data_IF_369625815831
#
_entry.id   IF_369625815831
#
_cell.length_a   1.000
_cell.length_b   1.000
_cell.length_c   1.000
_cell.angle_alpha   90.00
_cell.angle_beta   90.00
_cell.angle_gamma   90.00
#
_symmetry.space_group_name_H-M   'P 1'
#
loop_
_entity.id
_entity.type
_entity.pdbx_description
1 polymer ?
#
# COMPACT_ATOMS: atom_id res chain seq x y z
N UNK A 1 -16.09 30.69 -13.51
CA UNK A 1 -15.03 31.10 -12.44
C UNK A 1 -14.78 29.89 -11.50
N UNK A 2 -14.21 28.70 -10.94
CA UNK A 2 -14.52 28.03 -9.76
C UNK A 2 -14.42 28.78 -8.60
N UNK A 3 -14.67 29.17 -7.72
CA UNK A 3 -14.51 29.90 -6.36
C UNK A 3 -13.24 29.32 -5.75
N UNK A 4 -12.64 30.15 -5.18
CA UNK A 4 -11.18 29.65 -4.56
C UNK A 4 -10.80 28.92 -3.46
N UNK A 5 -12.51 28.40 -3.19
CA UNK A 5 -12.23 27.19 -2.04
C UNK A 5 -12.23 25.97 -2.93
N UNK A 6 -13.20 26.14 -4.60
CA UNK A 6 -13.10 24.99 -5.15
C UNK A 6 -11.88 24.77 -5.69
N UNK A 7 -10.96 25.57 -5.85
CA UNK A 7 -9.72 25.75 -6.58
C UNK A 7 -8.97 25.02 -5.40
N UNK A 8 -8.92 25.40 -3.96
CA UNK A 8 -8.15 24.93 -3.16
C UNK A 8 -8.62 23.48 -2.79
N UNK A 9 -9.94 23.06 -2.90
CA UNK A 9 -9.93 21.52 -2.24
C UNK A 9 -9.62 20.72 -3.81
N UNK A 10 -9.22 21.34 -4.96
CA UNK A 10 -8.51 20.68 -6.16
C UNK A 10 -7.19 20.96 -5.85
N UNK A 11 -6.78 21.49 -5.43
CA UNK A 11 -5.42 21.67 -4.75
C UNK A 11 -5.03 20.75 -4.02
N UNK A 12 -6.25 20.70 -2.92
CA UNK A 12 -6.27 19.63 -2.23
C UNK A 12 -5.66 18.03 -2.68
N UNK A 13 -6.15 17.85 -3.87
CA UNK A 13 -5.75 16.75 -4.59
C UNK A 13 -3.62 16.73 -4.81
N UNK A 14 -3.33 17.75 -4.82
CA UNK A 14 -1.61 17.94 -4.54
C UNK A 14 -1.13 17.21 -2.96
N UNK A 15 -0.64 15.99 -3.72
CA UNK A 15 -0.16 15.22 -2.34
C UNK A 15 1.09 16.06 -1.55
N UNK A 16 1.58 17.12 -2.17
CA UNK A 16 2.60 17.79 -1.24
C UNK A 16 2.46 19.57 -2.08
N UNK A 17 2.04 20.60 -1.04
CA UNK A 17 1.36 22.09 -0.97
C UNK A 17 3.27 22.11 -2.34
N UNK A 18 4.08 22.00 -2.11
CA UNK A 18 4.73 22.90 -2.62
C UNK A 18 6.25 21.88 -3.73
N UNK A 19 5.74 20.64 -4.15
CA UNK A 19 6.23 19.80 -4.72
C UNK A 19 5.61 19.44 -6.03
N UNK A 20 6.15 19.10 -6.98
CA UNK A 20 5.17 18.67 -8.01
C UNK A 20 4.96 17.10 -8.13
N UNK A 21 3.40 17.00 -8.38
CA UNK A 21 3.20 15.73 -8.33
C UNK A 21 3.39 14.79 -9.45
N UNK A 22 4.34 13.19 -8.99
CA UNK A 22 4.57 12.69 -9.62
C UNK A 22 3.62 11.34 -9.68
N UNK A 23 2.94 11.22 -10.89
CA UNK A 23 1.51 10.27 -10.81
C UNK A 23 2.38 8.93 -11.12
N UNK A 24 3.58 8.81 -12.03
CA UNK A 24 4.17 7.53 -12.95
C UNK A 24 4.88 6.74 -12.69
N UNK A 25 5.98 7.83 -11.81
CA UNK A 25 7.49 7.56 -11.04
C UNK A 25 7.35 7.25 -9.77
N UNK A 26 8.59 6.92 -9.13
CA UNK A 26 8.33 6.95 -7.93
C UNK A 26 8.68 9.00 -6.85
N UNK A 27 8.01 8.80 -6.18
CA UNK A 27 7.97 10.17 -5.59
C UNK A 27 9.38 10.43 -4.72
N UNK A 28 9.66 11.89 -4.53
CA UNK A 28 10.47 12.04 -3.83
C UNK A 28 9.98 11.68 -1.84
N UNK A 29 10.82 11.43 -1.26
CA UNK A 29 10.42 11.00 0.23
C UNK A 29 9.62 12.11 0.61
N UNK A 30 9.41 12.88 0.84
CA UNK A 30 8.70 14.07 1.24
C UNK A 30 7.62 13.92 0.81
N UNK A 31 7.22 13.83 -0.49
CA UNK A 31 6.03 13.58 -0.98
C UNK A 31 5.69 11.97 -1.05
N UNK A 32 6.21 11.36 -0.52
CA UNK A 32 6.04 9.88 -0.60
C UNK A 32 5.65 9.79 1.44
N UNK A 33 6.19 10.13 2.06
CA UNK A 33 5.40 10.16 3.66
C UNK A 33 4.21 10.26 3.16
N UNK A 34 3.94 11.94 3.06
CA UNK A 34 2.39 12.56 3.03
C UNK A 34 1.93 11.54 2.41
N UNK A 35 2.12 10.92 0.80
CA UNK A 35 0.73 10.04 0.12
C UNK A 35 0.83 9.04 1.50
N UNK A 36 1.49 8.58 2.14
CA UNK A 36 1.86 7.04 2.71
C UNK A 36 0.48 7.43 4.13
N UNK A 37 1.04 8.58 4.79
CA UNK A 37 -0.33 8.73 5.84
C UNK A 37 -1.07 9.06 5.45
N UNK A 38 -1.64 9.61 4.19
CA UNK A 38 -3.03 9.29 3.76
C UNK A 38 -4.00 8.58 3.84
N UNK A 39 -2.99 7.70 2.77
CA UNK A 39 -3.49 6.28 2.44
C UNK A 39 -3.45 5.56 3.45
N UNK A 40 -3.04 5.46 4.72
CA UNK A 40 -3.15 4.53 5.70
C UNK A 40 -4.53 5.57 6.33
N UNK A 41 -4.72 7.09 6.66
CA UNK A 41 -5.47 7.31 7.63
C UNK A 41 -7.05 7.20 6.45
N UNK A 42 -7.49 7.12 5.10
CA UNK A 42 -8.13 6.57 4.39
C UNK A 42 -8.65 5.51 4.88
N UNK A 43 -7.32 4.36 4.94
CA UNK A 43 -7.57 2.77 4.99
C UNK A 43 -7.84 2.85 6.69
N UNK A 44 -7.76 3.36 7.42
CA UNK A 44 -8.15 3.76 8.88
C UNK A 44 -7.01 2.67 9.73
N UNK A 45 -5.76 2.39 9.32
CA UNK A 45 -4.88 1.29 9.58
C UNK A 45 -5.19 -0.13 9.47
N UNK A 46 -6.65 -0.23 8.56
CA UNK A 46 -7.15 -1.37 8.28
C UNK A 46 -6.15 -2.16 6.83
N UNK A 47 -5.84 -3.25 7.08
CA UNK A 47 -5.43 -4.13 5.92
C UNK A 47 -6.24 -4.27 4.72
N UNK A 48 -6.12 -3.81 3.28
CA UNK A 48 -6.91 -3.85 2.67
C UNK A 48 -6.48 -5.31 1.23
N UNK A 49 -5.93 -6.07 1.77
CA UNK A 49 -6.18 -6.87 1.15
C UNK A 49 -7.64 -8.07 0.97
N UNK A 50 -7.84 -8.14 -0.18
CA UNK A 50 -9.15 -8.79 -0.55
C UNK A 50 -9.59 -9.97 0.76
N UNK A 51 -11.00 -9.82 1.53
CA UNK A 51 -11.21 -10.51 2.35
C UNK A 51 -10.89 -12.61 2.35
N UNK A 52 -11.35 -13.15 0.76
CA UNK A 52 -11.67 -14.20 0.29
C UNK A 52 -10.19 -14.60 -0.24
N UNK A 53 -9.08 -13.73 -0.01
CA UNK A 53 -7.85 -14.30 -0.15
C UNK A 53 -7.00 -14.97 0.99
N UNK A 54 -6.29 -16.27 0.50
CA UNK A 54 -5.99 -17.05 1.93
C UNK A 54 -4.75 -16.81 2.76
N UNK A 55 -3.78 -15.19 2.61
CA UNK A 55 -3.51 -14.56 3.65
C UNK A 55 -4.57 -14.30 5.02
N UNK A 56 -5.78 -13.45 4.39
CA UNK A 56 -6.60 -13.31 5.53
C UNK A 56 -7.46 -14.10 5.50
N UNK A 57 -8.33 -15.02 4.59
CA UNK A 57 -9.00 -16.22 4.88
C UNK A 57 -8.57 -16.99 5.84
N UNK A 58 -6.99 -17.55 5.37
CA UNK A 58 -6.27 -18.25 6.97
C UNK A 58 -5.70 -17.80 7.59
N UNK A 59 -6.23 -16.33 8.48
CA UNK A 59 -5.88 -16.17 9.93
C UNK A 59 -4.53 -15.88 9.75
N UNK A 60 -3.75 -15.23 8.53
CA UNK A 60 -2.24 -15.44 8.56
C UNK A 60 -2.14 -13.09 8.56
N UNK A 61 -3.20 -12.82 8.25
CA UNK A 61 -3.50 -10.97 8.33
C UNK A 61 -3.23 -10.81 9.49
N UNK A 62 -2.81 -9.40 9.68
CA UNK A 62 -2.65 -8.87 10.92
C UNK A 62 -3.58 -7.86 11.01
N UNK A 63 -4.79 -7.67 10.19
CA UNK A 63 -5.86 -7.15 10.33
C UNK A 63 -5.91 -5.46 10.60
N UNK A 64 -5.59 -4.83 11.66
CA UNK A 64 -5.29 -3.60 11.96
C UNK A 64 -3.46 -3.70 12.32
N UNK A 65 -3.04 -2.05 11.64
CA UNK A 65 -1.78 -2.02 11.83
C UNK A 65 -1.45 -0.65 12.15
N UNK A 66 -0.63 -0.53 12.97
CA UNK A 66 -0.12 0.46 13.29
C UNK A 66 0.42 1.51 11.75
N UNK A 67 0.67 2.57 11.85
CA UNK A 67 1.21 3.66 11.22
C UNK A 67 2.94 2.80 10.95
N UNK A 68 3.18 2.79 11.39
CA UNK A 68 4.86 2.42 11.33
C UNK A 68 5.43 1.32 10.79
N UNK A 69 3.88 -0.03 10.94
CA UNK A 69 4.20 -1.00 10.01
C UNK A 69 3.46 -1.75 9.16
N UNK A 70 2.78 -0.12 8.52
CA UNK A 70 1.64 -0.35 7.49
C UNK A 70 2.99 -0.47 6.33
N UNK A 71 2.34 -1.05 5.22
CA UNK A 71 3.02 -1.07 4.15
C UNK A 71 1.53 -0.21 2.99
N UNK A 72 2.23 0.98 1.92
CA UNK A 72 1.71 1.44 1.02
C UNK A 72 1.93 0.65 -0.29
N UNK A 73 1.03 -0.10 -0.90
CA UNK A 73 0.88 -0.97 -1.84
C UNK A 73 0.42 -0.65 -3.00
N UNK A 74 0.93 -0.59 -4.51
CA UNK A 74 -0.08 -0.28 -5.57
C UNK A 74 -0.76 -1.58 -6.32
N UNK A 75 -1.78 -1.01 -6.17
CA UNK A 75 -2.69 -2.26 -6.81
C UNK A 75 -2.23 -2.64 -7.97
N UNK A 76 -2.04 -1.87 -9.22
CA UNK A 76 -1.38 -1.82 -10.21
C UNK A 76 0.03 -0.99 -10.20
N UNK A 77 1.23 -2.00 -9.94
CA UNK A 77 2.76 -1.63 -9.46
C UNK A 77 2.68 -0.39 -10.87
N UNK A 78 3.79 0.70 -10.64
CA UNK A 78 3.96 1.62 -11.15
C UNK A 78 4.95 1.18 -12.54
N UNK A 79 5.89 -0.17 -12.80
CA UNK A 79 6.46 -0.62 -13.84
C UNK A 79 5.61 -0.62 -14.68
N UNK A 80 3.82 -1.43 -14.26
CA UNK A 80 2.96 -2.18 -15.29
C UNK A 80 1.70 -1.06 -15.58
N UNK A 81 2.45 0.45 -15.50
CA UNK A 81 1.82 1.51 -15.51
C UNK A 81 0.46 1.91 -14.67
N UNK A 82 0.77 1.64 -13.06
CA UNK A 82 0.24 1.98 -12.48
C UNK A 82 0.56 3.71 -11.94
N UNK A 83 0.18 4.02 -11.24
CA UNK A 83 0.35 5.15 -10.31
C UNK A 83 -0.16 5.73 -9.23
N UNK A 84 0.52 6.65 -8.43
CA UNK A 84 0.60 6.70 -7.16
C UNK A 84 -0.65 7.74 -6.48
N UNK A 85 -1.73 7.31 -7.48
CA UNK A 85 -3.11 8.18 -7.14
C UNK A 85 -3.85 7.00 -6.41
N UNK A 86 -4.67 7.82 -5.32
CA UNK A 86 -5.09 7.06 -4.19
C UNK A 86 -5.63 5.79 -4.36
N UNK A 87 -6.85 6.10 -5.60
CA UNK A 87 -7.35 4.21 -6.32
C UNK A 87 -6.56 3.69 -6.23
N UNK A 88 -5.05 3.69 -6.89
CA UNK A 88 -4.32 2.58 -6.88
C UNK A 88 -3.41 2.41 -5.91
N UNK A 89 -3.56 2.78 -4.67
CA UNK A 89 -2.78 2.32 -3.44
C UNK A 89 -3.88 1.89 -2.77
N UNK A 90 -2.78 1.22 -1.69
CA UNK A 90 -3.96 0.08 -0.29
C UNK A 90 -2.92 0.33 0.65
N UNK A 91 -3.41 0.23 1.83
CA UNK A 91 -2.94 -0.09 3.29
C UNK A 91 -3.07 -1.95 3.17
N UNK A 92 -1.55 -2.15 3.87
CA UNK A 92 -1.15 -3.88 3.30
C UNK A 92 -0.26 -4.06 4.74
N UNK A 93 -0.91 -5.22 5.54
CA UNK A 93 -0.04 -5.41 6.55
C UNK A 93 1.59 -6.60 5.82
N UNK A 94 2.79 -6.10 6.55
CA UNK A 94 3.71 -6.88 6.43
C UNK A 94 3.27 -7.84 5.49
N UNK A 95 2.56 -9.03 6.14
CA UNK A 95 2.30 -10.28 5.85
C UNK A 95 1.92 -10.51 4.56
N UNK A 96 0.53 -9.88 4.34
CA UNK A 96 -0.05 -9.97 3.08
C UNK A 96 0.71 -8.92 2.00
N UNK A 97 1.22 -7.71 2.06
CA UNK A 97 2.15 -7.52 1.66
C UNK A 97 3.64 -8.68 0.36
N UNK A 98 3.57 -9.21 1.44
CA UNK A 98 4.89 -10.26 0.79
C UNK A 98 4.17 -11.15 0.46
N UNK A 99 3.37 -11.79 1.18
CA UNK A 99 2.62 -12.80 0.25
C UNK A 99 1.93 -12.29 -1.45
N UNK A 100 1.53 -11.13 -2.04
CA UNK A 100 1.13 -10.81 -3.02
C UNK A 100 2.23 -11.06 -4.17
N UNK A 101 1.33 -12.27 -5.07
CA UNK A 101 1.75 -12.59 -6.28
C UNK A 101 3.18 -11.35 -7.43
N UNK A 102 3.69 -11.54 -6.46
CA UNK A 102 4.80 -10.90 -6.81
C UNK A 102 6.33 -11.18 -7.01
N UNK A 103 7.03 -11.58 -8.03
CA UNK A 103 8.47 -12.19 -8.07
C UNK A 103 9.79 -11.11 -7.11
N UNK A 104 9.44 -10.05 -7.19
CA UNK A 104 10.09 -8.97 -6.10
C UNK A 104 10.30 -8.96 -4.80
N UNK A 105 8.88 -9.74 -4.30
CA UNK A 105 8.66 -10.38 -3.03
C UNK A 105 9.55 -11.27 -1.96
N UNK A 106 10.16 -12.08 -2.96
CA UNK A 106 10.85 -13.48 -2.12
C UNK A 106 11.99 -12.94 -1.08
N UNK A 107 12.71 -11.79 -1.22
CA UNK A 107 12.89 -11.58 0.09
C UNK A 107 12.18 -10.87 1.06
N UNK A 108 11.24 -10.66 1.48
CA UNK A 108 9.81 -10.04 1.97
C UNK A 108 9.63 -11.49 2.61
N UNK A 109 9.24 -12.47 1.79
CA UNK A 109 8.54 -13.80 2.47
C UNK A 109 9.85 -15.04 3.23
N UNK A 110 11.12 -14.75 2.26
CA UNK A 110 12.43 -15.22 3.31
C UNK A 110 12.15 -15.08 4.73
N UNK A 111 12.26 -13.43 4.94
CA UNK A 111 12.23 -12.74 6.09
C UNK A 111 11.05 -13.22 7.27
N UNK A 112 10.25 -13.13 6.71
CA UNK A 112 8.74 -13.30 7.32
C UNK A 112 9.10 -15.19 7.78
N UNK A 113 9.39 -15.70 6.82
CA UNK A 113 9.01 -17.42 7.28
C UNK A 113 10.55 -17.50 8.16
N UNK A 114 11.54 -17.11 8.32
CA UNK A 114 13.00 -17.00 9.23
C UNK A 114 11.94 -16.26 11.01
N UNK A 115 11.10 -15.22 10.46
CA UNK A 115 11.09 -14.65 11.56
C UNK A 115 9.37 -16.02 12.44
N UNK A 116 8.85 -17.00 11.96
CA UNK A 116 8.26 -17.91 12.45
C UNK A 116 6.52 -16.87 11.90
N UNK A 117 6.57 -15.87 11.17
CA UNK A 117 5.05 -15.01 11.35
C UNK A 117 4.26 -15.95 9.22
N UNK A 118 4.82 -16.24 8.98
CA UNK A 118 4.27 -17.45 7.51
C UNK A 118 4.97 -18.62 7.54
N UNK A 119 4.08 -19.90 7.37
CA UNK A 119 4.59 -21.02 7.26
C UNK A 119 5.73 -21.02 6.20
N UNK A 120 6.76 -22.06 6.15
CA UNK A 120 7.64 -22.38 5.21
C UNK A 120 6.48 -22.61 3.76
N UNK A 121 5.25 -23.31 3.78
CA UNK A 121 4.81 -23.44 2.54
C UNK A 121 3.98 -22.47 2.29
N UNK A 122 4.33 -21.23 2.54
CA UNK A 122 3.58 -19.90 2.27
C UNK A 122 3.23 -19.70 0.62
N UNK A 123 3.32 -20.63 0.06
CA UNK A 123 3.17 -20.87 -1.47
C UNK A 123 1.26 -20.77 -1.70
N UNK A 124 1.28 -21.31 -0.86
CA UNK A 124 -0.31 -21.71 -0.86
C UNK A 124 -0.79 -20.40 -0.27
N UNK A 125 -0.37 -19.54 0.36
CA UNK A 125 -1.33 -18.01 0.85
C UNK A 125 -0.96 -17.13 -0.02
N UNK A 126 -0.50 -17.15 -1.39
CA UNK A 126 -0.17 -16.29 -1.83
C UNK A 126 -1.50 -15.60 -3.19
N UNK A 127 -1.43 -14.34 -2.82
CA UNK A 127 -3.03 -13.42 -3.51
C UNK A 127 -2.46 -12.54 -4.44
N UNK A 128 -3.90 -12.15 -5.53
CA UNK A 128 -3.43 -10.62 -5.90
C UNK A 128 -4.69 -9.43 -5.74
#
# INVERSE_FOLDING_TARGET
>A
MLSSNLYLQIKQRRQHPNLPVFWWRRQPLEQWQVTRQRIYNRDRGICQSPADSPPKKSGLCMEEIELKTAHIDHIRPLSSGGSNHASNLRTLCPICHALRLDQKHEGMKSRLVTKGLIPVNWKNFVWD
#
